data_IF_187924305125
#
_entry.id   IF_187924305125
#
_cell.length_a   1.000
_cell.length_b   1.000
_cell.length_c   1.000
_cell.angle_alpha   90.00
_cell.angle_beta   90.00
_cell.angle_gamma   90.00
#
_symmetry.space_group_name_H-M   'P 1'
#
loop_
_entity.id
_entity.type
_entity.pdbx_description
1 polymer ?
#
# COMPACT_ATOMS: atom_id res chain seq x y z
N UNK A 1 -12.14 23.18 -33.50
CA UNK A 1 -11.23 23.10 -32.81
C UNK A 1 -11.02 24.09 -31.59
N UNK A 2 -11.80 25.30 -31.65
CA UNK A 2 -11.89 26.57 -30.41
C UNK A 2 -12.95 26.36 -29.61
N UNK A 3 -13.94 25.47 -29.07
CA UNK A 3 -14.42 24.80 -28.41
C UNK A 3 -13.38 24.10 -27.42
N UNK A 4 -13.06 22.74 -28.06
CA UNK A 4 -12.45 22.16 -27.35
C UNK A 4 -11.05 22.45 -26.53
N UNK A 5 -10.34 23.81 -27.19
CA UNK A 5 -9.61 24.42 -26.64
C UNK A 5 -10.08 25.72 -25.47
N UNK A 6 -11.21 25.55 -25.70
CA UNK A 6 -12.13 26.73 -24.59
C UNK A 6 -12.29 25.43 -23.24
N UNK A 7 -13.16 24.34 -23.38
CA UNK A 7 -13.39 23.92 -22.46
C UNK A 7 -11.81 22.82 -22.00
N UNK A 8 -11.13 22.97 -22.59
CA UNK A 8 -9.73 22.45 -21.54
C UNK A 8 -9.07 23.97 -20.89
N UNK A 9 -9.05 25.16 -21.57
CA UNK A 9 -9.12 26.16 -20.69
C UNK A 9 -9.97 26.47 -19.49
N UNK A 10 -11.22 26.42 -19.34
CA UNK A 10 -12.04 26.37 -18.65
C UNK A 10 -11.50 25.72 -17.51
N UNK A 11 -11.11 23.76 -17.89
CA UNK A 11 -11.00 23.20 -16.77
C UNK A 11 -9.99 23.08 -16.05
N UNK A 12 -8.51 23.60 -16.97
CA UNK A 12 -7.46 23.17 -16.05
C UNK A 12 -6.82 24.81 -15.31
N UNK A 13 -7.91 26.24 -15.85
CA UNK A 13 -7.59 27.33 -15.25
C UNK A 13 -8.24 27.41 -13.98
N UNK A 14 -9.48 26.60 -13.58
CA UNK A 14 -9.94 26.10 -12.20
C UNK A 14 -9.21 25.44 -11.34
N UNK A 15 -8.30 24.69 -11.65
CA UNK A 15 -7.62 23.45 -11.00
C UNK A 15 -6.34 24.07 -10.03
N UNK A 16 -5.92 24.97 -10.33
CA UNK A 16 -4.77 25.65 -9.71
C UNK A 16 -4.93 26.16 -7.80
N UNK A 17 -6.74 26.97 -8.18
CA UNK A 17 -7.19 26.93 -6.89
C UNK A 17 -7.90 25.84 -5.95
N UNK A 18 -7.59 24.46 -6.50
CA UNK A 18 -8.06 23.41 -5.64
C UNK A 18 -6.90 22.47 -5.27
N UNK A 19 -5.66 22.61 -6.20
CA UNK A 19 -4.32 22.04 -5.92
C UNK A 19 -3.03 23.11 -4.72
N UNK A 20 -4.07 24.13 -4.83
CA UNK A 20 -3.12 25.63 -4.13
C UNK A 20 -4.54 26.18 -3.72
N UNK A 21 -4.58 25.91 -2.03
CA UNK A 21 -5.83 26.19 -1.44
C UNK A 21 -5.77 28.05 -0.93
N UNK A 22 -6.58 28.89 -0.92
CA UNK A 22 -6.26 29.90 -0.48
C UNK A 22 -5.91 29.84 0.73
N UNK A 23 -4.82 30.31 0.63
CA UNK A 23 -3.93 31.36 2.18
C UNK A 23 -3.15 30.05 2.85
N UNK A 24 -1.71 30.14 2.41
CA UNK A 24 -1.32 29.70 3.32
C UNK A 24 -1.16 30.56 4.53
N UNK A 25 -1.42 30.24 5.61
CA UNK A 25 -1.66 31.19 6.82
C UNK A 25 -2.70 30.00 7.94
N UNK A 26 -2.13 29.37 8.55
CA UNK A 26 -1.63 28.83 9.88
C UNK A 26 -1.28 27.85 10.45
N UNK A 27 -0.18 27.71 11.40
CA UNK A 27 0.52 26.39 11.72
C UNK A 27 -0.53 25.96 12.65
N UNK A 28 -0.26 24.29 12.65
CA UNK A 28 -0.26 23.36 13.06
C UNK A 28 0.28 21.97 12.33
N UNK A 29 1.76 21.88 12.67
CA UNK A 29 2.24 20.26 11.54
C UNK A 29 1.44 19.30 11.53
N UNK A 30 0.37 19.16 10.99
CA UNK A 30 -0.23 18.25 10.39
C UNK A 30 -0.49 17.69 8.97
N UNK A 31 0.48 17.04 8.88
CA UNK A 31 0.30 16.34 7.38
C UNK A 31 -0.87 15.92 7.21
N UNK A 32 -1.89 16.39 5.84
CA UNK A 32 -2.74 15.89 5.82
C UNK A 32 -3.45 14.23 5.49
N UNK A 33 -2.07 13.48 5.29
CA UNK A 33 -1.89 12.25 5.09
C UNK A 33 -2.06 11.20 6.91
N UNK A 34 -1.84 11.84 7.79
CA UNK A 34 -2.00 11.32 9.20
C UNK A 34 -3.80 10.14 9.38
N UNK A 35 -5.00 10.62 8.68
CA UNK A 35 -6.42 9.71 9.21
C UNK A 35 -6.00 8.40 8.62
N UNK A 36 -4.98 7.73 8.31
CA UNK A 36 -4.89 6.20 7.73
C UNK A 36 -4.47 5.62 8.99
N UNK A 37 -5.62 5.09 10.42
CA UNK A 37 -5.13 4.48 11.11
C UNK A 37 -4.66 5.05 12.59
N UNK A 38 -5.52 5.29 13.30
CA UNK A 38 -5.31 5.19 14.77
C UNK A 38 -6.36 5.35 15.93
N UNK A 39 -5.81 4.45 16.64
CA UNK A 39 -6.82 3.63 17.35
C UNK A 39 -8.37 4.12 18.59
N UNK A 40 -9.00 3.47 18.59
CA UNK A 40 -9.81 3.84 19.72
C UNK A 40 -10.56 5.48 19.98
N UNK A 41 -10.84 5.81 19.59
CA UNK A 41 -12.14 6.87 19.64
C UNK A 41 -12.57 7.19 18.42
N UNK A 42 -14.43 7.12 18.61
CA UNK A 42 -14.85 8.11 17.24
C UNK A 42 -15.01 9.17 17.29
N UNK A 43 -14.44 10.10 16.31
CA UNK A 43 -16.12 10.84 15.77
C UNK A 43 -16.00 11.38 14.12
N UNK A 44 -17.13 11.24 13.86
CA UNK A 44 -17.82 11.56 12.41
C UNK A 44 -17.26 11.39 11.41
N UNK A 45 -17.82 10.33 10.84
CA UNK A 45 -17.98 10.39 8.88
C UNK A 45 -17.12 11.08 7.92
N UNK A 46 -16.01 11.80 7.79
CA UNK A 46 -15.69 12.42 6.99
C UNK A 46 -16.03 11.44 5.59
N UNK A 47 -16.98 11.65 4.97
CA UNK A 47 -17.24 11.08 3.56
C UNK A 47 -15.82 11.52 2.79
N UNK A 48 -14.96 11.06 1.77
CA UNK A 48 -13.83 10.98 1.39
C UNK A 48 -14.18 11.78 0.34
N UNK A 49 -13.91 13.05 -0.25
CA UNK A 49 -14.23 13.83 -1.42
C UNK A 49 -14.67 13.41 -2.58
N UNK A 50 -13.93 11.66 -2.78
CA UNK A 50 -14.03 11.11 -3.68
C UNK A 50 -15.96 10.20 -3.87
N UNK A 51 -16.46 10.66 -3.21
CA UNK A 51 -18.04 10.26 -3.15
C UNK A 51 -19.01 10.90 -4.26
N UNK A 52 -18.63 12.62 -4.24
CA UNK A 52 -19.20 13.46 -5.37
C UNK A 52 -18.46 12.98 -6.81
N UNK A 53 -17.27 12.26 -6.88
CA UNK A 53 -16.60 11.79 -7.92
C UNK A 53 -17.44 10.80 -8.41
N UNK A 54 -17.37 9.89 -7.46
CA UNK A 54 -17.96 8.17 -7.59
C UNK A 54 -19.55 8.56 -8.54
N UNK A 55 -20.11 9.46 -7.57
CA UNK A 55 -21.53 9.61 -8.23
C UNK A 55 -22.00 9.76 -9.23
N UNK A 56 -20.66 11.12 -9.41
CA UNK A 56 -20.87 11.59 -10.91
C UNK A 56 -20.72 10.84 -11.91
N UNK A 57 -19.60 10.27 -11.59
CA UNK A 57 -18.92 9.02 -13.14
C UNK A 57 -19.96 7.45 -13.00
N UNK A 58 -20.62 7.59 -12.31
CA UNK A 58 -21.39 6.51 -12.06
C UNK A 58 -23.01 6.93 -12.33
N UNK A 59 -23.60 8.01 -11.94
CA UNK A 59 -24.91 8.38 -11.86
C UNK A 59 -25.12 8.58 -12.90
N UNK A 60 -24.43 9.58 -13.66
CA UNK A 60 -24.31 10.35 -15.03
C UNK A 60 -24.81 9.58 -16.36
N UNK A 61 -23.68 8.84 -16.10
CA UNK A 61 -23.75 7.89 -17.31
C UNK A 61 -25.02 6.70 -17.32
N UNK A 62 -25.83 6.39 -15.89
CA UNK A 62 -26.89 5.46 -15.94
C UNK A 62 -27.80 6.61 -16.45
N UNK A 63 -28.24 7.75 -16.13
CA UNK A 63 -29.10 8.66 -16.79
C UNK A 63 -29.65 9.05 -17.97
N UNK A 64 -27.67 9.30 -18.54
CA UNK A 64 -27.79 9.45 -20.13
C UNK A 64 -28.41 7.77 -20.91
N UNK A 65 -28.11 6.91 -20.29
CA UNK A 65 -28.47 5.19 -21.21
C UNK A 65 -30.16 5.51 -21.29
N UNK A 66 -30.50 6.23 -20.26
CA UNK A 66 -32.23 6.41 -19.55
C UNK A 66 -32.85 6.44 -20.79
N UNK A 67 -32.11 7.97 -21.74
CA UNK A 67 -32.15 8.62 -22.42
C UNK A 67 -32.24 7.94 -23.83
N UNK A 68 -31.32 7.05 -24.33
CA UNK A 68 -31.45 6.15 -25.37
C UNK A 68 -32.13 5.10 -25.30
N UNK A 69 -32.43 4.34 -24.59
CA UNK A 69 -33.33 3.17 -25.02
C UNK A 69 -34.92 3.30 -24.17
N UNK A 70 -35.39 3.63 -24.98
CA UNK A 70 -37.12 3.11 -25.22
C UNK A 70 -36.60 1.83 -26.15
N UNK A 71 -36.60 0.70 -25.60
CA UNK A 71 -36.78 -0.78 -25.87
C UNK A 71 -35.78 -1.56 -25.28
N UNK A 72 -36.37 -2.90 -24.78
CA UNK A 72 -36.20 -3.84 -24.27
C UNK A 72 -36.10 -3.97 -22.95
N UNK A 73 -36.34 -3.90 -21.82
CA UNK A 73 -36.51 -4.74 -20.46
C UNK A 73 -36.09 -5.81 -20.81
N UNK A 74 -35.25 -6.84 -20.80
CA UNK A 74 -34.76 -8.35 -20.15
C UNK A 74 -33.27 -8.64 -20.16
N UNK A 75 -32.61 -7.95 -18.79
CA UNK A 75 -31.29 -8.43 -18.60
C UNK A 75 -30.43 -7.41 -17.49
N UNK A 76 -31.43 -7.47 -16.16
CA UNK A 76 -31.05 -7.78 -14.96
C UNK A 76 -30.44 -9.07 -14.54
N UNK A 77 -29.61 -9.32 -13.89
CA UNK A 77 -28.54 -9.76 -13.09
C UNK A 77 -27.34 -10.60 -14.64
N UNK A 78 -26.24 -10.01 -13.93
CA UNK A 78 -25.34 -10.31 -14.08
C UNK A 78 -23.66 -9.91 -14.10
N UNK A 79 -23.69 -8.68 -13.26
CA UNK A 79 -22.41 -8.20 -13.02
C UNK A 79 -22.21 -8.49 -11.34
N UNK A 80 -21.17 -9.58 -11.87
CA UNK A 80 -20.68 -10.14 -10.78
C UNK A 80 -19.59 -9.74 -10.07
N UNK A 81 -19.31 -9.50 -8.68
CA UNK A 81 -18.41 -8.85 -8.42
C UNK A 81 -17.30 -9.79 -8.05
N UNK A 82 -16.74 -10.68 -8.94
CA UNK A 82 -15.81 -12.00 -8.69
C UNK A 82 -14.56 -11.18 -8.60
N UNK A 83 -14.58 -10.41 -9.85
CA UNK A 83 -12.92 -9.74 -9.96
C UNK A 83 -12.28 -8.59 -9.08
N UNK A 84 -13.55 -8.40 -8.15
CA UNK A 84 -12.66 -7.56 -7.00
C UNK A 84 -12.37 -8.28 -5.63
N UNK A 85 -13.06 -9.55 -5.54
CA UNK A 85 -13.07 -10.45 -4.40
C UNK A 85 -11.62 -11.33 -4.73
N UNK A 86 -11.43 -11.99 -5.97
CA UNK A 86 -9.93 -12.29 -6.31
C UNK A 86 -8.92 -11.17 -6.39
N UNK A 87 -9.00 -10.05 -6.53
CA UNK A 87 -8.11 -9.13 -6.17
C UNK A 87 -7.90 -8.60 -4.52
N UNK A 88 -8.49 -8.37 -4.15
CA UNK A 88 -8.80 -8.55 -2.20
C UNK A 88 -8.11 -9.65 -1.74
N UNK A 89 -8.35 -11.18 -2.31
CA UNK A 89 -7.76 -12.00 -1.70
C UNK A 89 -5.81 -12.11 -2.21
N UNK A 90 -6.02 -11.71 -3.21
CA UNK A 90 -4.60 -11.42 -3.74
C UNK A 90 -3.65 -10.42 -3.41
N UNK A 91 -4.31 -9.63 -2.82
CA UNK A 91 -3.46 -8.11 -1.81
C UNK A 91 -3.44 -8.90 -0.24
N UNK A 92 -4.37 -9.41 0.15
CA UNK A 92 -4.04 -10.44 1.46
C UNK A 92 -3.29 -11.50 1.41
N UNK A 93 -3.34 -12.01 0.84
CA UNK A 93 -2.35 -12.95 0.16
C UNK A 93 -0.77 -12.57 -0.02
N UNK A 94 -0.82 -11.45 -0.32
CA UNK A 94 0.67 -10.86 -0.91
C UNK A 94 0.86 -10.03 0.37
N UNK A 95 0.37 -9.65 1.57
CA UNK A 95 0.36 -9.03 2.50
C UNK A 95 1.10 -10.19 3.52
N UNK A 96 0.07 -11.17 3.92
CA UNK A 96 0.80 -12.22 4.37
C UNK A 96 1.85 -12.85 3.96
N UNK A 97 2.35 -13.07 2.87
CA UNK A 97 3.74 -13.47 2.42
C UNK A 97 4.46 -12.38 2.62
N UNK A 98 4.28 -11.20 2.84
CA UNK A 98 5.35 -10.48 3.85
C UNK A 98 5.56 -10.19 4.97
N UNK A 99 4.56 -10.44 5.83
CA UNK A 99 4.68 -10.40 7.04
C UNK A 99 5.28 -11.64 7.45
N UNK A 100 5.31 -12.61 6.78
CA UNK A 100 5.91 -14.17 7.16
C UNK A 100 7.64 -14.00 6.77
N UNK A 101 7.83 -13.37 5.93
CA UNK A 101 9.19 -12.96 5.28
C UNK A 101 9.54 -12.00 6.83
N UNK A 102 8.98 -11.01 6.67
CA UNK A 102 9.58 -9.95 7.95
C UNK A 102 9.69 -10.72 9.29
N UNK A 103 8.75 -11.44 9.91
CA UNK A 103 8.88 -12.27 10.87
C UNK A 103 10.07 -13.17 10.52
N UNK A 104 10.61 -14.01 9.91
CA UNK A 104 11.74 -14.94 9.72
C UNK A 104 13.07 -14.16 9.95
N UNK A 105 12.97 -12.89 9.09
CA UNK A 105 14.07 -11.74 9.34
C UNK A 105 14.19 -11.12 11.05
N UNK A 106 13.20 -11.06 11.81
CA UNK A 106 13.06 -10.55 13.56
C UNK A 106 14.23 -11.51 13.60
N UNK A 107 13.43 -13.23 13.49
CA UNK A 107 13.83 -14.39 14.51
C UNK A 107 15.96 -14.46 13.79
N UNK A 108 15.91 -14.13 12.35
CA UNK A 108 17.13 -14.39 12.18
C UNK A 108 18.17 -13.57 12.69
N UNK A 109 17.64 -11.89 12.72
CA UNK A 109 17.99 -10.49 13.16
C UNK A 109 18.38 -11.22 14.89
N UNK A 110 17.44 -11.75 16.06
CA UNK A 110 17.90 -12.03 17.27
C UNK A 110 19.13 -13.14 17.46
N UNK A 111 19.25 -13.80 16.28
CA UNK A 111 20.03 -15.12 16.42
C UNK A 111 21.48 -14.73 15.96
N UNK A 112 21.91 -14.07 15.18
CA UNK A 112 22.98 -13.46 14.72
C UNK A 112 23.45 -11.74 15.31
N UNK A 113 24.96 -12.47 15.61
CA UNK A 113 25.24 -11.31 16.69
C UNK A 113 25.57 -9.99 15.51
N UNK A 114 24.49 -8.57 15.94
CA UNK A 114 24.56 -7.58 15.47
C UNK A 114 25.03 -6.49 16.29
N UNK A 115 25.49 -5.36 15.63
CA UNK A 115 25.34 -3.97 15.98
C UNK A 115 24.60 -3.13 16.46
N UNK A 116 23.31 -3.84 16.03
CA UNK A 116 22.35 -2.83 16.40
C UNK A 116 21.45 -2.37 15.21
N UNK A 117 21.99 -2.75 13.86
CA UNK A 117 22.01 -2.44 12.77
C UNK A 117 20.99 -3.59 12.12
N UNK A 118 19.50 -2.87 11.73
CA UNK A 118 18.44 -3.65 11.57
C UNK A 118 17.91 -3.98 10.19
N UNK A 119 19.05 -3.59 9.39
CA UNK A 119 18.34 -3.40 7.97
C UNK A 119 18.26 -4.72 7.28
N UNK A 120 17.44 -5.30 6.42
CA UNK A 120 17.54 -6.57 5.49
C UNK A 120 18.75 -7.01 5.17
N UNK A 121 19.89 -6.07 4.43
CA UNK A 121 20.72 -6.70 3.70
C UNK A 121 22.11 -6.59 4.51
N UNK A 122 21.98 -6.17 5.62
CA UNK A 122 23.15 -6.11 7.02
C UNK A 122 22.27 -7.65 7.75
N UNK A 123 21.21 -8.04 7.87
CA UNK A 123 21.44 -9.50 8.69
C UNK A 123 21.84 -10.28 8.13
N UNK A 124 21.58 -10.22 6.26
CA UNK A 124 21.88 -11.37 5.77
C UNK A 124 23.88 -11.41 5.91
N UNK A 125 24.31 -10.64 5.77
CA UNK A 125 25.54 -9.93 5.10
C UNK A 125 26.15 -10.96 6.52
N UNK A 126 25.63 -10.07 8.15
CA UNK A 126 26.05 -10.85 9.60
C UNK A 126 26.16 -12.55 9.40
N UNK A 127 24.58 -12.36 8.47
CA UNK A 127 24.33 -14.30 8.91
C UNK A 127 25.44 -15.21 8.36
N UNK A 128 25.93 -14.39 6.66
CA UNK A 128 26.71 -15.23 6.21
C UNK A 128 27.93 -15.55 6.67
N UNK A 129 28.81 -14.37 7.23
CA UNK A 129 29.78 -14.51 7.94
C UNK A 129 29.81 -14.70 9.18
N UNK A 130 28.92 -15.17 10.21
CA UNK A 130 28.73 -16.03 11.11
C UNK A 130 28.77 -17.25 11.25
N UNK A 131 28.01 -17.54 10.10
CA UNK A 131 27.98 -18.84 9.63
C UNK A 131 29.49 -19.42 9.24
N UNK A 132 30.30 -19.18 8.57
CA UNK A 132 31.71 -19.51 8.20
C UNK A 132 32.22 -19.32 9.75
N UNK A 133 32.11 -18.70 10.53
CA UNK A 133 33.03 -18.18 11.77
C UNK A 133 32.43 -19.75 12.65
N UNK A 134 31.11 -20.41 12.70
CA UNK A 134 31.11 -21.06 13.08
C UNK A 134 31.57 -22.66 12.62
N UNK A 135 31.31 -22.27 11.62
CA UNK A 135 32.42 -23.40 10.41
C UNK A 135 33.54 -23.50 10.84
N UNK A 136 34.40 -22.83 10.98
CA UNK A 136 35.95 -22.68 11.24
C UNK A 136 36.19 -23.05 13.01
N UNK A 137 35.08 -22.94 13.89
CA UNK A 137 35.72 -23.07 15.14
C UNK A 137 34.96 -24.63 15.26
N UNK A 138 33.74 -25.13 14.45
CA UNK A 138 34.07 -26.67 14.58
C UNK A 138 35.12 -27.24 14.29
N UNK A 139 35.71 -26.93 12.90
CA UNK A 139 37.43 -27.47 12.22
C UNK A 139 37.91 -27.42 13.64
N UNK A 140 38.34 -26.43 14.46
CA UNK A 140 39.40 -26.08 14.93
C UNK A 140 39.22 -26.70 16.36
N UNK A 141 37.94 -26.91 16.56
CA UNK A 141 37.77 -27.88 17.80
C UNK A 141 38.16 -28.83 17.29
N UNK A 142 37.73 -29.75 16.32
CA UNK A 142 38.00 -30.87 15.86
C UNK A 142 39.10 -31.56 15.94
N UNK A 143 39.73 -31.33 15.34
CA UNK A 143 41.43 -31.10 15.11
C UNK A 143 41.98 -30.89 16.63
N UNK A 144 41.40 -30.14 17.87
CA UNK A 144 42.34 -29.97 18.85
C UNK A 144 41.68 -30.98 19.20
N UNK A 145 40.61 -31.82 19.39
CA UNK A 145 40.19 -33.00 19.86
C UNK A 145 41.25 -34.28 19.08
N UNK A 146 41.28 -34.29 18.14
CA UNK A 146 42.38 -34.92 17.39
C UNK A 146 43.55 -35.37 18.64
N UNK A 147 44.34 -34.10 18.15
CA UNK A 147 45.72 -33.94 18.80
C UNK A 147 46.28 -33.93 20.19
N UNK A 148 44.84 -34.81 20.57
CA UNK A 148 44.71 -34.97 22.61
C UNK A 148 44.51 -36.24 22.82
N UNK A 149 43.63 -36.97 21.82
CA UNK A 149 43.93 -38.57 21.90
C UNK A 149 45.03 -39.08 21.18
#
# INVERSE_FOLDING_TARGET
ETHYRSLLSNLLKGSHQLILGPYSRNGNGESSFKCWVSDGTSPRSITPPQSLLKKVLLEVPRLLQTRTSGVSEQRRNNLKPESDENDRNRVLSERKRREKINERFLILGSLVPSDGKVDKVSILDHTIEYLRELESKVEELRSRKEAVE
#
